data_IF_558575263484
#
_entry.id   IF_558575263484
#
_cell.length_a   1.000
_cell.length_b   1.000
_cell.length_c   1.000
_cell.angle_alpha   90.00
_cell.angle_beta   90.00
_cell.angle_gamma   90.00
#
_symmetry.space_group_name_H-M   'P 1'
#
loop_
_entity.id
_entity.type
_entity.pdbx_description
1 polymer ?
#
# COMPACT_ATOMS: atom_id res chain seq x y z
N UNK A 1 10.39 -40.60 28.28
CA UNK A 1 11.43 -40.05 28.60
C UNK A 1 12.51 -41.50 28.87
N UNK A 2 11.88 -42.63 29.38
CA UNK A 2 12.89 -43.71 29.51
C UNK A 2 13.22 -44.57 28.27
N UNK A 3 12.31 -43.96 26.73
CA UNK A 3 12.80 -44.32 25.60
C UNK A 3 14.01 -44.00 25.13
N UNK A 4 14.31 -42.61 25.20
CA UNK A 4 15.20 -42.05 24.82
C UNK A 4 16.64 -41.75 26.43
N UNK A 5 16.25 -42.53 27.34
CA UNK A 5 17.25 -42.70 28.57
C UNK A 5 17.73 -41.11 29.09
N UNK A 6 16.43 -40.03 28.84
CA UNK A 6 16.51 -39.18 29.63
C UNK A 6 15.88 -38.68 30.74
N UNK A 7 17.28 -38.75 31.74
CA UNK A 7 16.67 -39.31 33.33
C UNK A 7 16.66 -37.44 33.91
N UNK A 8 17.15 -36.19 33.17
CA UNK A 8 16.70 -35.17 33.49
C UNK A 8 15.28 -34.32 33.69
N UNK A 9 15.36 -33.33 34.92
CA UNK A 9 14.07 -33.18 35.53
C UNK A 9 13.69 -31.86 33.98
N UNK A 10 12.29 -31.38 33.82
CA UNK A 10 11.90 -30.79 32.98
C UNK A 10 12.72 -29.74 32.67
N UNK A 11 13.27 -28.91 31.75
CA UNK A 11 14.24 -27.89 31.43
C UNK A 11 15.63 -27.76 32.27
N UNK A 12 15.85 -28.69 32.06
CA UNK A 12 17.30 -29.47 32.92
C UNK A 12 17.38 -29.45 31.42
N UNK A 13 18.79 -29.30 31.24
CA UNK A 13 20.05 -29.21 30.35
C UNK A 13 21.07 -30.00 30.86
N UNK A 14 21.87 -31.09 30.40
CA UNK A 14 22.88 -31.75 30.97
C UNK A 14 24.01 -30.52 30.64
N UNK A 15 25.12 -30.41 31.04
CA UNK A 15 26.33 -29.44 31.24
C UNK A 15 27.07 -29.63 29.48
N UNK A 16 27.30 -31.23 29.21
CA UNK A 16 27.95 -31.48 28.30
C UNK A 16 26.75 -31.21 26.54
N UNK A 17 25.70 -31.49 26.78
CA UNK A 17 24.87 -30.87 26.04
C UNK A 17 24.83 -29.72 25.23
N UNK A 18 24.50 -28.54 26.44
CA UNK A 18 24.65 -27.48 26.33
C UNK A 18 25.80 -27.19 25.72
N UNK A 19 26.78 -27.61 26.40
CA UNK A 19 28.35 -27.33 25.83
C UNK A 19 28.51 -27.42 24.03
N UNK A 20 28.01 -28.47 23.86
CA UNK A 20 27.79 -28.54 22.46
C UNK A 20 27.41 -27.94 21.26
N UNK A 21 25.74 -27.78 21.87
CA UNK A 21 25.33 -26.58 21.19
C UNK A 21 26.05 -25.44 21.31
N UNK A 22 26.51 -25.03 22.55
CA UNK A 22 27.52 -23.50 22.23
C UNK A 22 28.28 -23.65 21.16
N UNK A 23 29.24 -24.55 20.82
CA UNK A 23 30.16 -24.64 19.92
C UNK A 23 29.76 -24.25 18.49
N UNK A 24 28.35 -25.04 18.62
CA UNK A 24 28.09 -25.17 17.35
C UNK A 24 27.53 -23.58 16.70
N UNK A 25 26.67 -22.68 17.38
CA UNK A 25 26.39 -21.64 17.86
C UNK A 25 27.32 -20.55 17.47
N UNK A 26 28.69 -20.89 18.36
CA UNK A 26 29.79 -20.46 18.09
C UNK A 26 30.18 -20.27 16.53
N UNK A 27 30.59 -21.26 16.30
CA UNK A 27 30.60 -21.42 14.91
C UNK A 27 29.87 -20.95 13.84
N UNK A 28 28.23 -21.21 13.69
CA UNK A 28 27.63 -20.24 13.02
C UNK A 28 27.83 -18.41 13.16
N UNK A 29 27.73 -18.25 14.58
CA UNK A 29 27.98 -16.68 14.54
C UNK A 29 29.34 -16.59 13.72
N UNK A 30 30.37 -17.12 13.89
CA UNK A 30 31.75 -16.65 12.72
C UNK A 30 31.22 -16.90 11.67
N UNK A 31 30.44 -17.63 11.12
CA UNK A 31 30.22 -17.58 9.62
C UNK A 31 29.39 -16.74 9.01
N UNK A 32 28.53 -16.35 10.38
CA UNK A 32 27.62 -15.08 10.10
C UNK A 32 28.60 -13.44 9.53
N UNK A 33 29.38 -13.31 10.81
CA UNK A 33 30.45 -12.70 10.98
C UNK A 33 31.04 -12.24 9.30
N UNK A 34 31.45 -13.34 8.96
CA UNK A 34 32.45 -13.30 7.97
C UNK A 34 31.21 -13.23 6.66
N UNK A 35 30.36 -13.26 6.08
CA UNK A 35 29.13 -13.58 5.56
C UNK A 35 28.73 -12.24 5.32
N UNK A 36 28.41 -11.40 6.71
CA UNK A 36 28.03 -9.90 6.65
C UNK A 36 29.14 -9.34 6.21
N UNK A 37 30.68 -9.28 6.34
CA UNK A 37 31.76 -8.71 6.26
C UNK A 37 31.93 -9.20 4.42
N UNK A 38 31.20 -9.78 3.97
CA UNK A 38 31.34 -10.09 2.45
C UNK A 38 30.82 -9.40 1.81
N UNK A 39 29.42 -9.22 2.40
CA UNK A 39 28.24 -8.77 1.47
C UNK A 39 27.84 -7.33 2.00
N UNK A 40 29.00 -6.53 2.59
CA UNK A 40 28.80 -5.33 2.40
C UNK A 40 29.86 -4.77 1.98
N UNK A 41 29.85 -5.35 0.32
CA UNK A 41 29.88 -4.42 -0.32
C UNK A 41 29.17 -3.38 -0.45
N UNK A 42 28.95 -2.33 -0.56
CA UNK A 42 28.19 -1.55 -0.39
C UNK A 42 27.38 -1.20 -1.69
N UNK A 43 26.49 -1.56 -1.70
CA UNK A 43 25.15 -1.45 -2.75
C UNK A 43 24.88 0.22 -2.43
N UNK A 44 25.83 1.20 -3.23
CA UNK A 44 25.52 2.77 -2.99
C UNK A 44 24.89 3.00 -3.32
N UNK A 45 23.47 2.74 -2.29
CA UNK A 45 21.82 3.18 -2.23
C UNK A 45 21.52 4.60 -2.34
N UNK A 46 22.36 5.23 -1.90
CA UNK A 46 22.30 6.79 -2.17
C UNK A 46 22.51 7.31 -3.79
N UNK A 47 23.15 6.54 -4.11
CA UNK A 47 23.78 7.02 -5.57
C UNK A 47 22.50 6.85 -6.68
N UNK A 48 22.44 5.02 -6.45
CA UNK A 48 21.29 4.63 -7.05
C UNK A 48 19.90 5.46 -6.77
N UNK A 49 19.42 5.72 -5.53
CA UNK A 49 18.22 6.77 -5.26
C UNK A 49 18.31 7.94 -5.68
N UNK A 50 19.41 8.46 -5.91
CA UNK A 50 19.94 10.24 -6.84
C UNK A 50 19.54 9.35 -8.73
N UNK A 51 19.55 8.58 -8.77
CA UNK A 51 19.44 8.15 -10.13
C UNK A 51 17.69 7.64 -10.70
N UNK A 52 17.29 7.35 -9.44
CA UNK A 52 15.92 6.65 -9.14
C UNK A 52 15.24 8.10 -9.57
N UNK A 53 15.63 9.14 -8.49
CA UNK A 53 14.66 10.04 -8.27
C UNK A 53 14.69 11.19 -9.12
N UNK A 54 15.74 11.13 -10.23
CA UNK A 54 15.71 11.73 -11.43
C UNK A 54 14.99 11.40 -12.59
N UNK A 55 15.28 10.11 -12.65
CA UNK A 55 14.12 9.21 -13.66
C UNK A 55 12.78 9.53 -13.03
N UNK A 56 12.39 9.51 -12.21
CA UNK A 56 10.86 9.87 -11.30
C UNK A 56 10.13 11.16 -11.74
N UNK A 57 11.28 11.71 -11.13
CA UNK A 57 11.44 14.05 -11.70
C UNK A 57 11.00 14.03 -13.33
N UNK A 58 11.36 13.09 -14.09
CA UNK A 58 11.25 12.67 -15.85
C UNK A 58 9.94 12.66 -16.06
N UNK A 59 9.72 11.85 -15.08
CA UNK A 59 8.27 11.04 -15.74
C UNK A 59 7.08 11.46 -14.86
N UNK A 60 7.35 12.52 -13.98
CA UNK A 60 5.97 13.06 -13.23
C UNK A 60 5.94 14.70 -14.35
N UNK A 61 7.11 14.73 -14.49
CA UNK A 61 7.07 16.47 -15.61
C UNK A 61 6.58 15.95 -16.69
N UNK A 62 6.65 14.96 -17.45
CA UNK A 62 6.02 14.30 -18.70
C UNK A 62 4.64 14.01 -18.73
N UNK A 63 4.12 13.64 -17.66
CA UNK A 63 2.50 13.44 -16.75
C UNK A 63 1.96 14.97 -16.43
N UNK A 64 3.05 15.45 -16.05
CA UNK A 64 2.04 16.98 -16.10
C UNK A 64 1.84 17.95 -17.47
N UNK A 65 2.63 17.15 -18.20
CA UNK A 65 2.39 17.93 -19.99
C UNK A 65 0.81 17.02 -20.79
N UNK A 66 1.04 16.22 -20.02
CA UNK A 66 -0.62 14.87 -21.03
C UNK A 66 -1.32 14.31 -19.89
N UNK A 67 -2.15 15.29 -19.20
CA UNK A 67 -2.51 14.77 -17.84
C UNK A 67 -3.80 13.95 -18.47
N UNK A 68 -3.82 12.34 -18.38
CA UNK A 68 -5.43 11.50 -18.75
C UNK A 68 -5.39 10.74 -17.29
N UNK A 69 -6.09 9.87 -17.38
CA UNK A 69 -6.79 9.02 -16.53
C UNK A 69 -5.88 7.20 -16.76
N UNK A 70 -5.34 7.12 -15.68
CA UNK A 70 -4.33 5.68 -15.65
C UNK A 70 -4.76 5.19 -14.60
N UNK A 71 -4.79 4.28 -14.32
CA UNK A 71 -5.16 3.24 -13.48
C UNK A 71 -3.83 3.18 -12.77
N UNK A 72 -3.96 3.05 -11.37
CA UNK A 72 -2.48 3.30 -10.55
C UNK A 72 -1.52 2.04 -10.62
N UNK A 73 -2.15 0.18 -10.78
CA UNK A 73 -1.13 -0.33 -11.49
C UNK A 73 -0.74 -0.13 -12.19
N UNK A 74 -1.03 -0.04 -13.45
CA UNK A 74 -0.41 0.77 -14.59
C UNK A 74 1.07 2.03 -14.43
N UNK A 75 0.42 2.72 -13.46
CA UNK A 75 1.61 3.86 -12.49
C UNK A 75 2.42 3.22 -11.99
N UNK A 76 2.39 2.03 -11.12
CA UNK A 76 3.10 1.40 -10.46
C UNK A 76 3.99 0.52 -11.50
N UNK A 77 3.68 0.26 -12.88
CA UNK A 77 4.47 -0.71 -13.36
C UNK A 77 5.67 0.30 -14.07
N UNK A 78 5.00 1.34 -14.10
CA UNK A 78 5.84 2.86 -14.57
C UNK A 78 7.01 3.30 -13.84
N UNK A 79 6.54 3.36 -12.27
CA UNK A 79 7.39 3.65 -11.56
C UNK A 79 8.60 2.33 -11.41
N UNK A 80 7.95 0.70 -11.46
CA UNK A 80 8.70 -0.54 -11.37
C UNK A 80 9.72 -0.71 -13.04
N UNK A 81 9.62 -0.09 -14.01
CA UNK A 81 10.31 0.45 -14.96
C UNK A 81 11.46 0.72 -14.75
N UNK A 82 11.59 1.43 -13.38
CA UNK A 82 13.13 2.24 -13.32
C UNK A 82 13.33 2.07 -12.26
N UNK A 83 12.75 1.66 -11.26
CA UNK A 83 12.98 0.95 -10.03
C UNK A 83 13.76 0.02 -10.26
N UNK A 84 13.23 -1.43 -10.76
CA UNK A 84 13.62 -2.48 -11.44
C UNK A 84 15.42 -2.44 -11.81
N UNK A 85 16.07 -1.03 -11.60
CA UNK A 85 17.17 -0.69 -12.05
C UNK A 85 18.28 -0.84 -10.76
N UNK A 86 17.41 -0.66 -9.40
CA UNK A 86 17.86 -0.93 -8.04
C UNK A 86 18.27 -2.39 -8.15
N UNK A 87 19.73 -2.36 -7.76
CA UNK A 87 20.38 -3.91 -7.49
C UNK A 87 20.00 -4.84 -6.57
N UNK A 88 19.16 -3.92 -5.53
CA UNK A 88 18.21 -4.74 -4.03
C UNK A 88 17.13 -5.14 -4.23
N UNK A 89 16.65 -4.87 -5.51
CA UNK A 89 15.01 -4.71 -5.61
C UNK A 89 14.58 -5.74 -6.57
N UNK A 90 13.95 -6.51 -5.40
CA UNK A 90 13.49 -8.31 -6.41
C UNK A 90 12.12 -8.16 -6.03
N UNK A 91 11.65 -8.79 -7.18
CA UNK A 91 10.03 -8.75 -7.12
C UNK A 91 9.60 -10.04 -7.51
N UNK A 92 8.15 -10.10 -7.48
CA UNK A 92 7.01 -11.54 -8.09
C UNK A 92 6.47 -11.19 -8.08
N UNK A 93 4.96 -12.53 -8.42
CA UNK A 93 4.09 -13.22 -8.30
C UNK A 93 3.34 -13.99 -8.22
N UNK A 94 2.52 -13.89 -7.80
CA UNK A 94 1.55 -15.15 -7.51
C UNK A 94 0.84 -15.45 -8.50
N UNK A 95 1.26 -15.90 -10.04
CA UNK A 95 0.96 -16.10 -11.34
C UNK A 95 0.00 -14.87 -12.00
N UNK A 96 0.17 -13.60 -11.19
CA UNK A 96 -0.66 -12.43 -11.75
C UNK A 96 0.15 -11.77 -12.63
N UNK A 97 1.44 -12.01 -12.80
CA UNK A 97 2.33 -10.79 -12.80
C UNK A 97 1.83 -9.98 -14.29
N UNK A 98 1.27 -10.21 -15.07
CA UNK A 98 0.25 -9.26 -16.16
C UNK A 98 -0.91 -8.42 -15.64
N UNK A 99 -1.78 -8.80 -14.80
CA UNK A 99 -3.37 -8.31 -14.22
C UNK A 99 -2.33 -7.38 -13.36
N UNK A 100 -1.08 -7.89 -12.51
CA UNK A 100 -0.75 -6.78 -11.02
C UNK A 100 0.15 -5.83 -11.82
N UNK A 101 0.72 -5.92 -13.14
CA UNK A 101 1.34 -5.27 -13.72
C UNK A 101 2.99 -5.29 -12.75
N UNK A 102 3.21 -6.04 -12.29
CA UNK A 102 4.86 -5.85 -11.42
C UNK A 102 6.05 -6.42 -11.70
N UNK A 103 5.91 -7.50 -13.24
CA UNK A 103 6.82 -7.50 -14.00
C UNK A 103 6.84 -6.36 -15.33
N UNK A 104 8.17 -5.83 -15.02
CA UNK A 104 8.73 -5.27 -16.80
C UNK A 104 9.81 -5.61 -17.12
N UNK A 105 9.98 -5.07 -17.88
CA UNK A 105 10.59 -5.93 -19.42
C UNK A 105 12.67 -5.61 -18.93
N UNK A 106 12.66 -4.74 -17.81
CA UNK A 106 14.13 -4.57 -17.66
C UNK A 106 14.33 -6.09 -16.31
N UNK A 107 13.01 -6.87 -15.72
CA UNK A 107 13.17 -7.81 -14.84
C UNK A 107 13.96 -9.23 -15.36
N UNK A 108 14.70 -9.63 -14.75
CA UNK A 108 14.98 -11.04 -15.50
C UNK A 108 14.70 -12.61 -14.11
N UNK A 109 14.16 -12.51 -14.95
CA UNK A 109 13.27 -14.34 -14.42
C UNK A 109 14.49 -15.15 -13.17
N UNK A 110 14.87 -15.39 -11.85
CA UNK A 110 15.58 -16.25 -11.64
C UNK A 110 14.60 -17.84 -11.70
N UNK A 111 15.94 -18.79 -12.25
CA UNK A 111 15.45 -19.58 -12.66
C UNK A 111 15.83 -21.01 -11.67
N UNK A 112 15.95 -22.35 -11.55
CA UNK A 112 16.77 -23.14 -11.67
C UNK A 112 17.90 -23.18 -11.89
N UNK A 113 19.04 -23.32 -11.05
CA UNK A 113 20.38 -23.15 -11.31
C UNK A 113 20.98 -21.37 -11.88
N UNK A 114 20.15 -20.65 -12.05
CA UNK A 114 20.46 -18.75 -12.65
C UNK A 114 19.51 -18.47 -11.08
N UNK A 115 20.52 -18.10 -10.16
CA UNK A 115 19.92 -16.71 -9.57
C UNK A 115 20.56 -15.35 -10.03
N UNK A 116 20.66 -15.27 -10.72
CA UNK A 116 21.01 -13.48 -11.30
C UNK A 116 19.99 -12.44 -11.74
N UNK A 117 19.18 -13.48 -11.59
CA UNK A 117 17.57 -12.36 -11.89
C UNK A 117 17.19 -11.56 -10.59
N UNK A 118 15.67 -10.82 -10.98
CA UNK A 118 15.17 -9.98 -9.66
C UNK A 118 13.90 -10.13 -10.16
N UNK A 119 13.54 -11.04 -10.61
CA UNK A 119 11.97 -11.54 -10.64
C UNK A 119 11.59 -13.16 -10.11
N UNK A 120 10.75 -13.17 -9.53
CA UNK A 120 10.24 -14.62 -9.26
C UNK A 120 9.04 -15.18 -9.47
N UNK A 121 8.60 -15.98 -10.00
CA UNK A 121 7.07 -16.31 -10.36
C UNK A 121 6.65 -17.50 -9.05
N UNK A 122 6.40 -17.04 -8.48
CA UNK A 122 5.87 -17.86 -7.39
C UNK A 122 4.56 -19.19 -7.66
N UNK A 123 3.95 -18.92 -8.65
CA UNK A 123 3.04 -19.35 -8.74
C UNK A 123 1.72 -19.20 -8.07
N UNK A 124 0.86 -20.27 -8.02
CA UNK A 124 -0.67 -19.69 -7.20
C UNK A 124 -0.56 -20.42 -5.45
N UNK A 125 0.61 -19.15 -4.87
CA UNK A 125 0.72 -19.53 -3.70
C UNK A 125 1.14 -18.10 -3.06
N UNK A 126 0.17 -17.19 -2.29
CA UNK A 126 0.00 -15.81 -1.90
C UNK A 126 0.50 -16.31 -0.66
N UNK A 127 0.36 -17.08 0.45
CA UNK A 127 1.07 -17.29 1.46
C UNK A 127 2.30 -17.58 1.44
N UNK A 128 2.63 -18.71 0.44
CA UNK A 128 4.16 -18.76 0.40
C UNK A 128 5.02 -17.65 -0.01
N UNK A 129 4.38 -16.99 -0.94
CA UNK A 129 5.08 -15.69 -1.53
C UNK A 129 5.59 -14.88 -0.52
N UNK A 130 4.22 -14.35 0.69
CA UNK A 130 4.67 -13.50 1.77
C UNK A 130 5.85 -13.91 2.72
N UNK A 131 5.59 -15.43 2.50
CA UNK A 131 6.78 -16.18 3.77
C UNK A 131 8.12 -15.91 2.75
N UNK A 132 8.40 -16.45 2.13
CA UNK A 132 9.48 -16.00 0.93
C UNK A 132 10.19 -14.88 1.00
N UNK A 133 9.50 -13.39 1.10
CA UNK A 133 9.43 -12.18 0.98
C UNK A 133 9.76 -12.25 2.59
N UNK A 134 9.61 -12.14 3.42
CA UNK A 134 10.00 -12.49 4.84
C UNK A 134 11.07 -13.07 4.63
N UNK A 135 11.77 -13.96 4.40
CA UNK A 135 12.50 -15.14 4.33
C UNK A 135 14.04 -13.90 3.78
N UNK A 136 13.44 -13.29 2.50
CA UNK A 136 14.55 -12.31 1.72
C UNK A 136 15.27 -11.57 2.79
N UNK A 137 13.83 -10.73 3.34
CA UNK A 137 14.04 -9.42 4.03
C UNK A 137 14.83 -9.54 5.57
N UNK A 138 14.68 -10.92 6.04
CA UNK A 138 15.49 -11.36 7.14
C UNK A 138 16.88 -11.86 6.89
N UNK A 139 17.14 -12.51 5.87
CA UNK A 139 18.46 -13.21 5.40
C UNK A 139 19.37 -11.99 5.16
N UNK A 140 18.73 -10.86 4.12
CA UNK A 140 19.44 -10.47 3.14
C UNK A 140 19.02 -8.78 2.87
N UNK A 141 20.26 -7.65 2.39
CA UNK A 141 19.90 -6.41 1.93
C UNK A 141 18.93 -6.21 0.90
N UNK A 142 17.78 -7.00 0.30
CA UNK A 142 17.33 -6.63 -0.62
C UNK A 142 15.73 -6.51 -0.15
N UNK A 143 15.21 -6.00 -1.01
CA UNK A 143 13.94 -5.86 -0.98
C UNK A 143 12.95 -6.61 -1.59
N UNK A 144 12.30 -7.32 -1.07
CA UNK A 144 11.09 -7.74 -1.46
C UNK A 144 9.99 -7.45 -1.81
N UNK A 145 9.28 -7.28 -3.09
CA UNK A 145 8.09 -7.00 -3.38
C UNK A 145 7.62 -7.85 -4.02
N UNK A 146 5.93 -8.10 -3.70
CA UNK A 146 5.22 -9.44 -4.46
C UNK A 146 3.74 -9.00 -4.69
N UNK A 147 3.09 -9.28 -5.85
CA UNK A 147 1.85 -9.05 -6.46
C UNK A 147 1.05 -10.36 -6.15
N UNK A 148 -0.45 -9.82 -5.72
CA UNK A 148 -1.64 -10.55 -6.20
C UNK A 148 -3.05 -9.54 -6.32
N UNK A 149 -3.53 -9.49 -5.79
CA UNK A 149 -5.37 -8.73 -6.08
C UNK A 149 -5.48 -8.89 -4.63
N UNK A 150 -6.11 -7.85 -4.39
CA UNK A 150 -6.61 -7.42 -2.89
C UNK A 150 -7.16 -8.35 -2.49
N UNK A 151 -8.23 -8.70 -3.11
CA UNK A 151 -8.88 -9.71 -1.94
C UNK A 151 -8.02 -10.99 -1.29
N UNK A 152 -7.17 -11.49 -2.50
CA UNK A 152 -6.48 -12.64 -1.94
C UNK A 152 -5.26 -12.15 -0.94
N UNK A 153 -5.41 -10.63 -0.46
CA UNK A 153 -4.72 -10.75 1.20
C UNK A 153 -5.11 -11.55 2.17
N UNK A 154 -6.51 -11.74 2.17
CA UNK A 154 -6.52 -13.03 3.35
C UNK A 154 -6.21 -14.06 3.18
N UNK A 155 -5.37 -14.73 2.31
CA UNK A 155 -4.28 -15.96 2.34
C UNK A 155 -2.45 -15.25 2.57
N UNK A 156 -2.59 -14.32 2.23
CA UNK A 156 -1.34 -13.34 3.02
C UNK A 156 -1.19 -12.95 4.21
N UNK A 157 -2.49 -12.62 5.07
CA UNK A 157 -2.65 -11.71 6.23
C UNK A 157 -1.47 -12.45 7.35
N UNK A 158 -1.27 -13.81 7.60
CA UNK A 158 -0.55 -14.52 8.35
C UNK A 158 0.60 -13.81 8.11
N UNK A 159 1.27 -13.98 7.06
CA UNK A 159 2.73 -13.58 7.00
C UNK A 159 2.79 -12.12 6.34
N UNK A 160 1.44 -11.21 6.41
CA UNK A 160 1.88 -10.06 6.61
C UNK A 160 2.19 -9.51 7.86
N UNK A 161 1.53 -10.13 8.72
CA UNK A 161 1.40 -9.76 10.33
C UNK A 161 2.60 -9.93 11.08
N UNK A 162 3.49 -11.18 10.33
CA UNK A 162 4.33 -11.46 10.92
C UNK A 162 5.70 -10.53 10.37
N UNK A 163 5.57 -10.14 9.00
CA UNK A 163 6.29 -9.46 8.78
C UNK A 163 6.05 -7.72 9.56
N UNK A 164 5.58 -7.60 9.97
CA UNK A 164 4.89 -6.26 10.46
C UNK A 164 5.72 -6.42 12.17
N UNK A 165 5.08 -8.01 12.85
CA UNK A 165 6.19 -7.79 14.14
C UNK A 165 7.58 -8.13 13.95
N UNK A 166 8.10 -8.19 13.12
CA UNK A 166 9.98 -8.69 13.19
C UNK A 166 10.29 -7.59 12.51
N UNK A 167 9.47 -6.50 12.13
CA UNK A 167 9.61 -4.72 11.61
C UNK A 167 10.99 -5.19 9.98
N UNK A 168 10.03 -5.80 9.19
CA UNK A 168 10.96 -6.31 8.20
C UNK A 168 10.27 -5.94 7.11
N UNK A 169 11.19 -4.98 6.28
CA UNK A 169 10.59 -4.10 4.98
C UNK A 169 10.11 -5.12 3.75
N UNK A 170 9.18 -5.12 3.31
CA UNK A 170 8.06 -6.16 2.95
C UNK A 170 7.04 -5.28 1.65
N UNK A 171 7.46 -5.53 0.73
CA UNK A 171 6.22 -4.45 -0.07
C UNK A 171 5.02 -5.28 -0.73
N UNK A 172 4.09 -5.25 -0.66
CA UNK A 172 2.91 -5.75 -1.59
C UNK A 172 1.98 -5.10 -2.06
N UNK A 173 2.01 -5.82 -2.98
CA UNK A 173 1.50 -4.73 -4.32
C UNK A 173 0.27 -5.53 -4.60
N UNK A 174 -1.08 -4.86 -4.05
CA UNK A 174 -2.38 -5.42 -4.30
C UNK A 174 -3.19 -4.54 -4.53
N UNK A 175 -3.37 -5.13 -6.50
CA UNK A 175 -4.36 -4.82 -7.40
C UNK A 175 -5.69 -5.27 -7.22
N UNK A 176 -6.57 -4.51 -8.19
CA UNK A 176 -8.20 -4.55 -7.66
C UNK A 176 -8.58 -4.48 -6.59
N UNK A 177 -8.21 -3.22 -6.64
CA UNK A 177 -8.15 -2.49 -4.94
C UNK A 177 -9.80 -2.57 -4.98
N UNK A 178 -10.88 -2.72 -5.48
CA UNK A 178 -12.59 -2.17 -4.88
C UNK A 178 -13.34 -3.00 -6.02
N UNK A 179 -14.63 -2.80 -5.56
CA UNK A 179 -15.75 -2.88 -6.53
C UNK A 179 -15.22 -2.27 -8.12
N UNK A 180 -14.58 -1.19 -7.90
CA UNK A 180 -13.96 -1.20 -9.28
C UNK A 180 -13.15 -1.49 -10.62
N UNK A 181 -13.39 -2.70 -9.97
CA UNK A 181 -12.40 -3.88 -11.01
C UNK A 181 -13.70 -4.65 -11.82
N UNK A 182 -15.07 -4.32 -11.58
CA UNK A 182 -15.77 -4.62 -12.42
C UNK A 182 -16.59 -6.34 -12.17
N UNK A 183 -16.75 -6.50 -13.66
CA UNK A 183 -17.34 -8.20 -13.63
C UNK A 183 -17.09 -8.99 -13.43
N UNK A 184 -15.87 -9.43 -12.85
CA UNK A 184 -15.14 -10.22 -12.00
C UNK A 184 -15.98 -10.52 -10.94
N UNK A 185 -16.95 -9.51 -10.77
CA UNK A 185 -17.76 -9.92 -9.55
C UNK A 185 -17.16 -9.85 -7.72
N UNK A 186 -18.54 -10.46 -7.18
CA UNK A 186 -18.21 -10.90 -5.73
C UNK A 186 -17.00 -10.99 -5.13
N UNK A 187 -16.76 -12.29 -5.86
CA UNK A 187 -15.44 -13.31 -5.39
C UNK A 187 -13.84 -12.68 -5.41
N UNK A 188 -14.21 -11.39 -6.03
CA UNK A 188 -13.18 -10.84 -6.71
C UNK A 188 -12.91 -9.22 -5.90
N UNK A 189 -14.06 -9.00 -5.57
CA UNK A 189 -14.07 -7.47 -5.12
C UNK A 189 -13.93 -7.43 -3.76
N UNK A 190 -12.61 -7.08 -3.43
CA UNK A 190 -12.36 -6.43 -1.61
C UNK A 190 -13.50 -5.62 -1.42
N UNK A 191 -13.88 -6.09 0.21
CA UNK A 191 -14.96 -4.82 0.82
C UNK A 191 -13.86 -4.98 2.21
N UNK A 192 -13.96 -5.81 3.00
CA UNK A 192 -13.12 -5.35 4.22
C UNK A 192 -11.72 -5.46 4.25
N UNK A 193 -11.17 -5.75 3.36
CA UNK A 193 -9.87 -5.95 2.86
C UNK A 193 -8.79 -4.96 3.60
N UNK A 194 -9.10 -3.89 3.09
CA UNK A 194 -8.43 -2.39 3.10
C UNK A 194 -8.36 -2.17 5.09
N UNK A 195 -10.11 -2.00 5.59
CA UNK A 195 -10.04 -1.92 6.89
C UNK A 195 -8.94 -3.24 7.75
N UNK A 196 -9.70 -4.47 7.53
CA UNK A 196 -8.40 -5.36 8.19
C UNK A 196 -7.03 -5.45 7.81
N UNK A 197 -6.45 -4.74 6.95
CA UNK A 197 -5.32 -4.45 6.87
C UNK A 197 -4.39 -3.52 7.96
N UNK A 198 -5.47 -2.15 7.80
CA UNK A 198 -5.01 -1.05 8.33
C UNK A 198 -5.36 -1.41 9.77
N UNK A 199 -5.75 -2.59 10.12
CA UNK A 199 -6.22 -2.94 11.56
C UNK A 199 -4.63 -3.91 12.29
N UNK A 200 -3.45 -3.88 11.39
CA UNK A 200 -2.37 -5.25 11.70
C UNK A 200 -1.54 -3.59 12.42
N UNK A 201 -0.81 -3.78 13.47
CA UNK A 201 -0.06 -2.49 14.09
C UNK A 201 1.36 -3.03 13.14
N UNK A 202 1.75 -1.27 13.23
CA UNK A 202 3.12 -1.42 12.07
C UNK A 202 3.41 -1.90 10.98
N UNK A 203 2.26 -1.88 10.04
CA UNK A 203 1.86 -1.86 8.80
C UNK A 203 1.41 -0.51 8.00
N UNK A 204 1.75 -0.21 6.49
CA UNK A 204 1.42 0.81 6.42
C UNK A 204 0.49 0.39 5.03
N UNK A 205 -0.54 1.11 4.92
CA UNK A 205 -1.22 0.63 3.97
C UNK A 205 -1.63 2.16 3.34
N UNK A 206 -1.05 1.51 1.93
CA UNK A 206 -1.21 3.03 0.48
C UNK A 206 -2.18 2.63 -0.12
N UNK A 207 -3.23 3.51 -0.51
CA UNK A 207 -3.88 3.46 -1.52
C UNK A 207 -4.06 4.95 -2.29
N UNK A 208 -3.30 5.02 -3.48
CA UNK A 208 -2.93 5.96 -4.07
C UNK A 208 -4.14 6.83 -4.86
N UNK A 209 -4.31 7.55 -5.72
CA UNK A 209 -5.01 8.18 -6.08
C UNK A 209 -4.69 8.57 -7.57
N UNK A 210 -3.87 8.97 -7.59
CA UNK A 210 -2.87 8.76 -9.42
C UNK A 210 -1.51 8.60 -9.42
N UNK A 211 -0.90 9.09 -10.47
CA UNK A 211 0.15 8.13 -10.61
C UNK A 211 1.45 8.98 -9.72
N UNK A 212 1.05 10.11 -9.46
CA UNK A 212 1.84 11.17 -8.48
C UNK A 212 2.11 10.32 -7.17
N UNK A 213 0.33 10.21 -6.56
CA UNK A 213 1.06 9.50 -5.53
C UNK A 213 1.38 8.06 -5.00
N UNK A 214 1.36 7.11 -6.36
CA UNK A 214 1.56 6.29 -6.55
C UNK A 214 3.09 6.33 -6.25
N UNK A 215 3.68 6.91 -7.16
CA UNK A 215 5.37 7.34 -7.00
C UNK A 215 5.65 7.68 -5.75
N UNK A 216 4.83 8.34 -4.77
CA UNK A 216 5.31 9.32 -3.31
C UNK A 216 5.19 7.71 -2.66
N UNK A 217 4.53 6.55 -2.97
CA UNK A 217 3.90 6.04 -1.84
C UNK A 217 5.29 5.07 -1.98
N UNK A 218 5.50 4.88 -3.10
CA UNK A 218 6.59 3.75 -3.78
C UNK A 218 7.87 4.11 -3.00
N UNK A 219 7.91 5.60 -3.24
CA UNK A 219 9.40 6.15 -2.31
C UNK A 219 9.42 5.62 -0.79
N UNK A 220 7.82 5.89 -0.19
CA UNK A 220 7.99 6.00 1.04
C UNK A 220 8.50 4.52 1.20
N UNK A 221 7.53 3.43 0.29
CA UNK A 221 7.56 2.07 0.92
C UNK A 221 9.47 1.25 0.81
N UNK A 222 9.76 1.41 -0.13
CA UNK A 222 11.29 1.88 -0.32
C UNK A 222 12.40 2.23 0.89
N UNK A 223 11.84 3.45 1.08
CA UNK A 223 12.45 4.13 2.24
C UNK A 223 12.25 3.51 3.53
N UNK A 224 11.36 3.01 3.85
CA UNK A 224 10.37 2.26 5.36
C UNK A 224 11.29 1.33 5.54
N UNK A 225 12.18 1.27 6.42
CA UNK A 225 13.15 0.05 6.96
C UNK A 225 12.80 -0.42 7.55
N UNK A 226 11.96 -0.58 8.70
CA UNK A 226 11.39 -1.25 9.87
C UNK A 226 9.25 -1.73 9.56
N UNK A 227 9.22 -1.17 8.59
CA UNK A 227 7.74 -1.13 8.40
C UNK A 227 7.40 -1.82 6.85
N UNK A 228 6.64 -2.82 7.00
CA UNK A 228 6.48 -3.20 5.55
C UNK A 228 5.02 -2.54 4.98
N UNK A 229 4.70 -2.67 3.46
CA UNK A 229 3.87 -1.78 2.91
C UNK A 229 3.06 -2.57 2.10
N UNK A 230 1.76 -2.27 2.07
CA UNK A 230 1.00 -2.78 1.10
C UNK A 230 0.56 -1.68 0.60
N UNK A 231 0.27 -1.56 -1.13
CA UNK A 231 0.07 -0.40 -1.84
C UNK A 231 -1.30 -1.42 -2.86
N UNK A 232 -2.55 -0.71 -2.30
CA UNK A 232 -3.22 -1.15 -3.10
C UNK A 232 -3.53 -0.30 -4.02
N UNK A 233 -3.84 -0.95 -5.70
CA UNK A 233 -4.06 -0.75 -6.86
C UNK A 233 -5.62 -0.72 -7.66
N UNK A 234 -5.85 0.36 -8.40
CA UNK A 234 -7.12 0.52 -9.10
C UNK A 234 -6.26 -0.74 -10.72
N UNK A 235 -7.83 -1.48 -11.17
CA UNK A 235 -7.65 -2.23 -12.13
C UNK A 235 -8.03 -0.94 -13.52
N UNK A 236 -9.26 -0.29 -13.07
CA UNK A 236 -9.60 0.77 -13.71
C UNK A 236 -8.66 1.85 -14.04
N UNK A 237 -8.76 2.72 -14.90
CA UNK A 237 -8.39 4.03 -15.02
C UNK A 237 -8.93 5.36 -14.11
N UNK A 238 -8.23 5.94 -14.17
CA UNK A 238 -8.67 7.04 -12.61
C UNK A 238 -8.28 8.48 -13.35
N UNK A 239 -9.10 9.60 -12.91
CA UNK A 239 -8.63 10.93 -13.38
C UNK A 239 -7.74 11.20 -12.52
N UNK A 240 -6.46 11.95 -13.08
CA UNK A 240 -5.84 12.82 -12.04
C UNK A 240 -6.34 13.70 -11.04
N UNK A 241 -5.83 13.85 -10.53
CA UNK A 241 -6.28 14.93 -9.16
C UNK A 241 -5.21 15.44 -8.56
N UNK A 242 -4.05 15.11 -8.76
CA UNK A 242 -2.46 15.83 -8.33
C UNK A 242 -2.53 17.07 -10.12
N UNK A 243 -2.62 17.86 -10.13
CA UNK A 243 -3.01 18.76 -11.53
C UNK A 243 -1.60 19.54 -11.46
N UNK A 244 -0.95 20.26 -10.49
CA UNK A 244 0.17 21.16 -9.75
C UNK A 244 1.44 20.46 -9.86
N UNK A 245 2.30 20.70 -10.33
CA UNK A 245 3.95 19.79 -10.34
C UNK A 245 4.02 20.04 -8.58
N UNK A 246 4.42 19.45 -8.13
CA UNK A 246 5.16 19.28 -6.69
C UNK A 246 7.15 18.58 -6.83
N UNK A 247 7.31 18.58 -6.25
CA UNK A 247 8.39 17.32 -6.42
C UNK A 247 8.43 17.47 -4.51
N UNK A 248 8.10 17.73 -3.67
CA UNK A 248 7.83 17.24 -2.23
C UNK A 248 6.68 16.27 -2.06
N UNK A 249 7.30 15.31 -1.22
CA UNK A 249 6.07 13.96 -1.23
C UNK A 249 4.99 14.20 -0.22
N UNK A 250 4.21 14.68 -0.72
CA UNK A 250 2.86 15.19 0.23
C UNK A 250 2.49 13.72 0.84
N UNK A 251 2.24 12.49 0.16
CA UNK A 251 2.12 11.32 0.72
C UNK A 251 2.61 10.67 2.04
N UNK A 252 3.71 11.43 2.38
CA UNK A 252 4.54 11.26 3.85
C UNK A 252 3.97 11.83 5.00
N UNK A 253 3.19 12.77 4.75
CA UNK A 253 1.54 13.25 5.54
C UNK A 253 0.97 12.05 5.70
N UNK A 254 0.97 11.12 4.96
CA UNK A 254 -0.34 10.26 4.82
C UNK A 254 -1.70 10.70 4.34
N UNK A 255 -2.21 12.27 4.92
CA UNK A 255 -3.44 12.52 4.78
C UNK A 255 -3.08 14.16 4.06
N UNK A 256 -3.75 14.79 3.13
CA UNK A 256 -3.30 16.36 2.63
C UNK A 256 -4.44 17.19 2.15
N UNK A 257 -4.20 18.31 2.15
CA UNK A 257 -5.25 18.97 1.46
C UNK A 257 -4.98 18.78 -0.35
N UNK A 258 -6.12 18.99 -1.02
CA UNK A 258 -5.63 18.81 -2.69
C UNK A 258 -6.66 19.91 -3.24
N UNK A 259 -7.55 19.85 -2.92
CA UNK A 259 -8.96 20.90 -3.45
C UNK A 259 -9.40 21.45 -2.78
N UNK A 260 -9.97 23.10 -2.63
CA UNK A 260 -10.89 24.10 -1.58
C UNK A 260 -11.01 24.29 -2.52
N UNK A 261 -12.31 25.42 -2.24
CA UNK A 261 -13.31 25.81 -3.28
C UNK A 261 -13.67 27.18 -2.60
N UNK A 262 -13.27 27.74 -1.29
CA UNK A 262 -13.54 28.90 -0.54
C UNK A 262 -12.12 29.14 0.92
N UNK A 263 -11.71 29.77 0.99
CA UNK A 263 -11.12 30.31 1.90
C UNK A 263 -12.15 29.61 3.46
N UNK A 264 -12.96 30.33 3.65
CA UNK A 264 -13.98 29.64 4.75
C UNK A 264 -15.15 28.28 4.22
N UNK A 265 -14.70 27.86 4.76
CA UNK A 265 -15.60 26.17 4.05
C UNK A 265 -16.76 25.62 5.11
N UNK A 266 -17.60 24.73 4.36
CA UNK A 266 -18.77 23.79 5.34
C UNK A 266 -18.38 22.86 5.73
N UNK A 267 -17.48 22.13 4.79
CA UNK A 267 -17.43 20.67 4.65
C UNK A 267 -16.27 20.04 4.72
N UNK A 268 -15.73 19.42 5.35
CA UNK A 268 -14.50 18.33 4.91
C UNK A 268 -14.56 16.92 4.12
N UNK A 269 -14.45 16.59 3.15
CA UNK A 269 -14.38 15.63 2.13
C UNK A 269 -13.19 15.04 2.27
N UNK A 270 -12.87 13.94 3.22
CA UNK A 270 -11.65 12.75 3.25
C UNK A 270 -11.99 11.34 2.30
N UNK A 271 -10.46 11.09 1.27
CA UNK A 271 -11.04 10.10 0.31
C UNK A 271 -9.50 9.41 0.18
N UNK A 272 -9.39 7.94 -0.49
CA UNK A 272 -8.08 7.44 -0.83
C UNK A 272 -8.62 7.06 -2.13
N UNK A 273 -7.26 6.48 -2.93
CA UNK A 273 -7.66 5.52 -4.28
C UNK A 273 -8.60 6.37 -5.26
N UNK A 274 -9.36 5.58 -6.03
CA UNK A 274 -9.65 5.96 -6.87
C UNK A 274 -10.97 7.27 -6.47
N UNK A 275 -11.65 7.10 -5.29
CA UNK A 275 -12.79 7.84 -4.85
C UNK A 275 -12.14 8.93 -4.23
N UNK A 276 -10.63 9.26 -4.76
CA UNK A 276 -10.52 11.03 -4.71
C UNK A 276 -10.59 11.69 -5.94
N UNK A 277 -11.16 11.42 -7.07
CA UNK A 277 -11.70 12.00 -7.92
C UNK A 277 -12.95 12.04 -8.34
N UNK A 278 -13.67 11.34 -7.27
CA UNK A 278 -15.58 11.16 -7.29
C UNK A 278 -15.03 12.91 -6.03
N UNK A 279 -14.51 12.70 -4.77
CA UNK A 279 -14.48 13.72 -3.73
C UNK A 279 -13.99 15.38 -4.45
N UNK A 280 -13.33 15.31 -5.44
CA UNK A 280 -13.34 16.59 -6.00
C UNK A 280 -13.87 17.15 -7.30
N UNK A 281 -14.84 16.12 -7.85
CA UNK A 281 -16.07 16.12 -8.21
C UNK A 281 -17.06 17.12 -7.68
N UNK A 282 -17.51 15.86 -6.80
CA UNK A 282 -18.71 16.42 -5.44
C UNK A 282 -18.18 17.66 -4.67
N UNK A 283 -16.76 18.22 -4.40
CA UNK A 283 -17.14 19.41 -4.05
C UNK A 283 -17.04 20.41 -5.02
N UNK A 284 -16.63 20.42 -6.44
CA UNK A 284 -17.00 21.23 -7.50
C UNK A 284 -18.55 21.46 -7.39
N UNK A 285 -19.73 20.32 -7.46
CA UNK A 285 -20.58 20.26 -7.61
C UNK A 285 -21.25 21.02 -6.13
N UNK A 286 -21.04 21.00 -5.43
CA UNK A 286 -21.40 21.76 -3.80
C UNK A 286 -21.31 23.21 -4.16
N UNK A 287 -20.20 23.38 -4.68
CA UNK A 287 -19.93 25.02 -4.99
C UNK A 287 -20.68 25.78 -5.95
N UNK A 288 -21.23 25.12 -6.77
CA UNK A 288 -22.16 25.69 -7.36
C UNK A 288 -23.20 25.61 -6.92
N UNK A 289 -23.88 25.24 -5.76
CA UNK A 289 -24.90 25.26 -5.15
C UNK A 289 -24.56 26.35 -3.87
N UNK A 290 -23.23 26.94 -3.31
CA UNK A 290 -22.89 27.73 -2.69
C UNK A 290 -22.62 27.03 -1.40
N UNK A 291 -22.26 25.80 -1.42
CA UNK A 291 -21.73 24.77 -0.57
C UNK A 291 -20.19 24.73 -0.84
N UNK A 292 -19.69 25.57 0.44
CA UNK A 292 -17.86 25.27 0.03
C UNK A 292 -17.39 24.21 0.82
N UNK A 293 -16.23 23.18 0.29
CA UNK A 293 -15.57 22.20 0.64
C UNK A 293 -14.12 22.20 0.48
N UNK A 294 -13.70 21.56 1.19
CA UNK A 294 -12.13 20.82 0.82
C UNK A 294 -11.88 19.81 0.90
N UNK A 295 -11.54 18.87 0.23
CA UNK A 295 -10.93 17.80 -0.43
C UNK A 295 -9.85 17.11 0.49
N UNK A 296 -9.47 16.52 1.26
CA UNK A 296 -8.52 15.64 1.78
C UNK A 296 -7.58 14.53 0.91
N UNK A 297 -6.89 14.41 0.42
CA UNK A 297 -6.53 12.85 -0.05
C UNK A 297 -5.88 12.50 1.05
N UNK A 298 -6.15 11.09 1.45
CA UNK A 298 -5.81 10.69 2.38
C UNK A 298 -4.71 8.92 1.89
N UNK A 299 -3.53 8.93 1.63
CA UNK A 299 -3.31 7.98 0.75
C UNK A 299 -2.77 6.70 1.54
N UNK A 300 -1.96 7.05 3.15
CA UNK A 300 -2.25 6.53 4.10
C UNK A 300 -2.52 6.77 5.36
N UNK A 301 -3.60 6.20 6.25
CA UNK A 301 -3.79 6.57 7.42
C UNK A 301 -3.22 6.22 8.49
N UNK A 302 -2.16 5.17 8.44
CA UNK A 302 -1.30 5.58 9.32
C UNK A 302 -0.21 6.30 9.61
N UNK A 303 0.39 6.70 8.25
CA UNK A 303 1.16 8.23 8.16
C UNK A 303 -0.16 9.28 8.91
N UNK A 304 -0.63 9.43 8.35
CA UNK A 304 -1.39 10.46 9.08
C UNK A 304 -2.12 10.78 10.80
N UNK A 305 -1.89 9.34 10.97
CA UNK A 305 -2.00 9.20 12.55
C UNK A 305 -0.94 9.00 13.39
N UNK A 306 0.15 9.06 12.58
CA UNK A 306 1.60 9.54 13.32
C UNK A 306 1.43 10.90 13.11
N UNK A 307 0.76 11.94 12.81
CA UNK A 307 1.46 13.51 12.32
C UNK A 307 0.87 14.15 13.73
N UNK A 308 1.50 14.72 14.29
CA UNK A 308 0.74 15.84 15.83
C UNK A 308 -0.07 16.35 15.74
N UNK A 309 -0.83 16.40 16.82
CA UNK A 309 -1.86 17.19 16.95
C UNK A 309 -2.63 18.14 15.96
N UNK A 310 -1.75 19.33 16.09
CA UNK A 310 -1.49 20.86 15.24
C UNK A 310 -1.97 20.14 13.69
N UNK A 311 -1.42 19.10 13.23
CA UNK A 311 -1.48 19.05 11.86
C UNK A 311 -3.14 18.61 11.30
N UNK A 312 -3.11 17.47 12.39
CA UNK A 312 -4.44 16.49 12.46
C UNK A 312 -5.62 17.54 12.79
N UNK A 313 -5.59 18.34 13.52
CA UNK A 313 -6.30 19.37 12.96
C UNK A 313 -6.70 20.42 12.41
N UNK A 314 -5.48 20.94 12.20
CA UNK A 314 -5.51 21.89 10.54
C UNK A 314 -6.24 20.90 9.34
N UNK A 315 -6.10 19.80 8.96
CA UNK A 315 -6.83 19.26 8.52
C UNK A 315 -8.10 18.50 8.79
N UNK A 316 -8.39 18.37 9.65
CA UNK A 316 -9.58 17.78 10.20
C UNK A 316 -10.89 18.69 10.32
N UNK A 317 -10.11 19.58 11.74
CA UNK A 317 -10.88 20.44 12.40
C UNK A 317 -11.84 21.32 12.05
N UNK A 318 -11.59 21.71 10.80
CA UNK A 318 -11.89 22.81 10.27
C UNK A 318 -13.69 23.37 9.94
N UNK A 319 -13.91 22.19 10.21
CA UNK A 319 -15.78 22.05 10.10
C UNK A 319 -16.43 21.21 10.86
N UNK A 320 -17.76 21.29 11.34
CA UNK A 320 -18.34 20.41 12.24
C UNK A 320 -18.89 19.01 10.95
N UNK A 321 -19.08 19.12 9.92
CA UNK A 321 -19.37 18.32 9.12
C UNK A 321 -17.88 17.18 8.11
N UNK A 322 -17.87 16.41 8.82
CA UNK A 322 -16.80 15.54 8.12
C UNK A 322 -17.04 14.37 7.64
N UNK A 323 -16.86 14.04 5.87
CA UNK A 323 -17.63 13.45 4.86
C UNK A 323 -16.24 12.27 4.30
N UNK A 324 -16.44 11.04 4.54
CA UNK A 324 -15.56 10.05 4.23
C UNK A 324 -16.25 9.53 2.24
N UNK A 325 -15.11 9.35 2.18
CA UNK A 325 -15.67 8.48 0.32
C UNK A 325 -14.70 7.35 -0.12
N UNK A 326 -14.96 5.86 0.23
CA UNK A 326 -14.00 5.30 0.13
C UNK A 326 -14.82 3.78 -0.68
N UNK A 327 -14.26 3.01 -1.63
CA UNK A 327 -15.29 1.98 -1.98
C UNK A 327 -14.49 0.69 -1.33
N UNK A 328 -15.31 0.62 -0.23
CA UNK A 328 -14.51 -0.36 0.87
C UNK A 328 -15.90 0.18 2.28
N UNK A 329 -15.23 -1.02 3.00
CA UNK A 329 -16.24 -1.14 4.05
C UNK A 329 -15.65 0.07 5.15
N UNK A 330 -17.01 1.22 5.81
CA UNK A 330 -17.35 2.32 5.99
C UNK A 330 -16.44 2.23 7.31
N UNK A 331 -16.55 1.42 8.10
CA UNK A 331 -16.48 1.77 9.68
C UNK A 331 -15.16 2.10 10.25
N UNK A 332 -14.16 1.87 9.83
CA UNK A 332 -12.34 2.52 10.18
C UNK A 332 -12.54 4.21 9.43
N UNK A 333 -13.40 4.59 9.03
CA UNK A 333 -13.28 5.83 8.72
C UNK A 333 -13.78 6.57 9.91
N UNK A 334 -14.91 5.89 10.43
CA UNK A 334 -15.76 6.83 11.75
C UNK A 334 -14.38 7.25 12.53
N UNK A 335 -13.43 6.98 13.09
CA UNK A 335 -12.41 7.44 13.77
C UNK A 335 -12.04 9.42 13.09
N UNK A 336 -12.29 9.53 12.28
CA UNK A 336 -11.93 10.76 11.02
C UNK A 336 -13.21 11.54 11.25
N UNK A 337 -14.28 11.24 11.23
CA UNK A 337 -15.47 11.31 10.69
C UNK A 337 -16.38 11.87 11.61
N UNK A 338 -16.27 11.01 13.08
CA UNK A 338 -16.71 10.76 14.21
C UNK A 338 -17.99 10.40 13.94
N UNK A 339 -19.03 11.08 15.14
CA UNK A 339 -20.57 10.60 15.34
C UNK A 339 -21.13 11.42 14.57
N UNK A 340 -21.27 12.33 14.25
CA UNK A 340 -22.04 13.02 12.90
C UNK A 340 -21.97 13.15 11.81
N UNK A 341 -20.72 12.91 11.72
CA UNK A 341 -20.27 12.66 10.12
C UNK A 341 -20.60 11.63 9.13
N UNK A 342 -20.41 11.30 7.42
CA UNK A 342 -21.57 10.55 6.74
C UNK A 342 -19.86 9.54 6.32
N UNK A 343 -20.14 8.66 5.63
CA UNK A 343 -19.16 7.37 5.69
C UNK A 343 -20.25 7.07 4.22
N UNK A 344 -19.49 7.11 3.19
CA UNK A 344 -19.51 7.10 1.79
C UNK A 344 -18.86 5.53 1.68
N UNK A 345 -19.14 4.49 1.65
CA UNK A 345 -18.17 3.04 0.99
C UNK A 345 -19.55 1.76 0.55
N UNK A 346 -18.85 1.00 0.55
CA UNK A 346 -19.81 -0.51 0.31
C UNK A 346 -19.49 -1.08 1.71
N UNK A 347 -20.88 -2.23 1.77
CA UNK A 347 -21.04 -2.49 3.85
C UNK A 347 -22.02 -3.70 3.66
N UNK A 348 -21.84 -4.48 1.56
CA UNK A 348 -22.32 -5.10 1.32
C UNK A 348 -21.23 -6.08 0.22
N UNK A 349 -21.43 -7.32 0.26
CA UNK A 349 -21.07 -7.64 -1.12
C UNK A 349 -21.18 -7.23 -2.31
N UNK A 350 -20.32 -6.96 -3.60
CA UNK A 350 -20.18 -6.21 -4.17
C UNK A 350 -21.21 -7.28 -5.72
N UNK A 351 -20.69 -7.01 -7.06
CA UNK A 351 -21.96 -7.13 -7.93
C UNK A 351 -20.92 -7.64 -9.13
N UNK A 352 -21.46 -8.53 -10.39
CA UNK A 352 -20.73 -9.02 -11.31
C UNK A 352 -21.38 -7.73 -12.12
N UNK A 353 -20.61 -6.53 -12.62
CA UNK A 353 -21.60 -5.49 -13.92
C UNK A 353 -20.27 -4.66 -14.19
N UNK A 354 -20.58 -3.71 -15.00
CA UNK A 354 -19.61 -2.30 -15.97
C UNK A 354 -19.40 -1.61 -14.00
N UNK A 355 -18.16 -1.15 -13.97
CA UNK A 355 -18.10 -0.89 -12.71
C UNK A 355 -18.50 0.65 -12.26
N UNK A 356 -19.20 1.38 -13.25
CA UNK A 356 -19.78 2.75 -12.94
C UNK A 356 -21.20 2.35 -12.61
N UNK A 357 -21.69 0.98 -13.32
CA UNK A 357 -22.99 0.49 -12.58
C UNK A 357 -22.98 -0.08 -10.98
N UNK A 358 -22.03 -0.55 -11.02
CA UNK A 358 -21.87 -1.47 -9.08
C UNK A 358 -21.50 -0.20 -8.81
N UNK A 359 -21.25 1.23 -9.26
CA UNK A 359 -20.50 2.12 -8.35
C UNK A 359 -21.91 3.22 -7.75
N UNK A 360 -22.82 3.24 -8.81
CA UNK A 360 -24.40 3.59 -8.93
C UNK A 360 -25.02 3.24 -7.59
N UNK A 361 -24.96 1.61 -8.13
CA UNK A 361 -25.90 0.58 -7.37
C UNK A 361 -25.81 0.70 -5.65
N UNK A 362 -24.40 0.93 -5.35
CA UNK A 362 -24.00 1.99 -3.71
C UNK A 362 -23.86 3.06 -3.38
N UNK A 363 -24.49 3.80 -4.67
CA UNK A 363 -24.67 5.58 -4.31
C UNK A 363 -23.40 5.85 -4.15
N UNK A 364 -22.41 4.94 -4.81
CA UNK A 364 -21.24 5.74 -5.12
C UNK A 364 -20.97 6.84 -6.48
N UNK A 365 -21.84 7.81 -6.59
CA UNK A 365 -21.89 8.72 -7.47
C UNK A 365 -22.19 10.19 -6.69
N UNK A 366 -21.80 11.44 -7.57
CA UNK A 366 -22.06 12.77 -7.38
C UNK A 366 -22.97 12.84 -6.97
N UNK A 367 -24.24 12.46 -7.91
CA UNK A 367 -25.81 13.48 -7.16
C UNK A 367 -26.19 12.98 -5.92
N UNK A 368 -26.15 11.41 -5.81
CA UNK A 368 -26.32 10.61 -4.43
C UNK A 368 -26.15 11.20 -3.45
N UNK A 369 -24.71 11.54 -3.36
CA UNK A 369 -23.39 11.71 -2.39
C UNK A 369 -23.68 13.44 -1.61
N UNK A 370 -24.03 14.31 -2.50
CA UNK A 370 -24.49 15.62 -2.81
C UNK A 370 -26.24 15.63 -2.19
N UNK A 371 -26.42 14.83 -2.45
CA UNK A 371 -27.67 14.93 -1.80
C UNK A 371 -28.21 14.46 -0.26
N UNK A 372 -27.32 13.90 -0.18
CA UNK A 372 -27.01 12.98 1.14
C UNK A 372 -26.53 13.77 1.93
N UNK A 373 -25.45 14.84 1.47
CA UNK A 373 -24.70 15.62 2.33
C UNK A 373 -25.87 16.88 2.48
N UNK A 374 -26.32 17.28 1.50
CA UNK A 374 -27.41 18.66 1.87
C UNK A 374 -28.74 18.32 2.66
N UNK A 375 -29.13 17.08 2.80
CA UNK A 375 -30.16 16.74 3.89
C UNK A 375 -29.52 16.56 5.20
N UNK A 376 -28.14 16.75 5.19
CA UNK A 376 -27.44 16.55 6.88
C UNK A 376 -27.18 17.87 7.24
N UNK A 377 -26.92 19.34 6.19
CA UNK A 377 -26.70 20.38 6.46
C UNK A 377 -28.27 21.08 6.87
#
# INVERSE_FOLDING_TARGET
RKKLNWNYEPFQIPKKMLNEWRKIGVKAHEKSKKFKNKNHSSINLTKNLKLLNTSIKKIKNDYFKNLKPLATRKTSEMFLNVASKLPNLIGGSADLAGSNNTKTKNHKIIKPGDFSGNYIHYGVREHAMCGVMNGIALHSNLIPYGGTFLIFSDYCKPSIRLAAMMKQRVIYIFTHDSIGLGEDGPTHQPIEQLTSLRSIPNLYVFRPADLIETFECWDIAIKSKDTPSVIALTRQGINPVRRKISYKNKSERGGYEILRTKDKIDITIISSGSETSLACEICHKLATENIYSKVISMPCQELFDQQNKIYKNKILSETELVVSIEASETHYWKKYTGASGLNFGVNDFGKSAPYKKIYDHFGLNTDTIVQKIKEKL
#
